data_IF_999238733534
#
_entry.id   IF_999238733534
#
_cell.length_a   1.000
_cell.length_b   1.000
_cell.length_c   1.000
_cell.angle_alpha   90.00
_cell.angle_beta   90.00
_cell.angle_gamma   90.00
#
_symmetry.space_group_name_H-M   'P 1'
#
loop_
_entity.id
_entity.type
_entity.pdbx_description
1 polymer ?
#
# COMPACT_ATOMS: atom_id res chain seq x y z
N UNK A 1 -9.93 -43.82 -1.95
CA UNK A 1 -10.67 -42.63 -1.91
C UNK A 1 -10.84 -41.72 -0.45
N UNK A 2 -10.90 -43.15 0.48
CA UNK A 2 -11.03 -42.22 1.53
C UNK A 2 -9.15 -41.80 2.97
N UNK A 3 -8.05 -42.83 2.39
CA UNK A 3 -7.54 -42.28 2.50
C UNK A 3 -6.25 -41.27 2.19
N UNK A 4 -6.74 -40.76 0.58
CA UNK A 4 -6.37 -39.73 -0.32
C UNK A 4 -6.82 -38.03 -0.12
N UNK A 5 -8.39 -37.97 0.54
CA UNK A 5 -8.71 -37.10 1.30
C UNK A 5 -8.07 -36.68 2.90
N UNK A 6 -7.90 -37.71 3.35
CA UNK A 6 -7.35 -37.75 4.71
C UNK A 6 -5.95 -37.03 4.68
N UNK A 7 -5.05 -37.36 3.18
CA UNK A 7 -3.78 -36.95 2.72
C UNK A 7 -4.03 -35.49 2.67
N UNK A 8 -4.88 -35.07 1.40
CA UNK A 8 -5.17 -33.78 1.02
C UNK A 8 -5.63 -33.04 2.25
N UNK A 9 -6.18 -33.10 2.98
CA UNK A 9 -6.95 -32.60 3.96
C UNK A 9 -5.84 -32.21 5.24
N UNK A 10 -4.85 -33.24 5.84
CA UNK A 10 -3.56 -33.27 6.27
C UNK A 10 -2.27 -32.21 5.46
N UNK A 11 -2.19 -31.72 4.02
CA UNK A 11 -1.79 -30.99 3.85
C UNK A 11 -1.95 -29.60 3.52
N UNK A 12 -3.25 -29.76 3.32
CA UNK A 12 -3.82 -28.28 3.40
C UNK A 12 -3.95 -27.94 4.66
N UNK A 13 -4.08 -28.43 6.08
CA UNK A 13 -3.81 -28.43 7.46
C UNK A 13 -2.74 -27.71 7.58
N UNK A 14 -1.71 -28.24 7.18
CA UNK A 14 -0.30 -28.06 7.88
C UNK A 14 0.09 -26.68 6.51
N UNK A 15 -0.21 -26.58 5.39
CA UNK A 15 0.27 -25.04 4.69
C UNK A 15 -0.22 -23.72 5.42
N UNK A 16 0.42 -23.23 6.27
CA UNK A 16 -0.20 -21.52 6.81
C UNK A 16 0.40 -20.64 5.33
N UNK A 17 0.07 -19.37 5.36
CA UNK A 17 1.10 -18.49 4.80
C UNK A 17 2.54 -19.36 4.28
N UNK A 18 2.81 -19.96 3.04
CA UNK A 18 4.09 -20.06 2.73
C UNK A 18 4.95 -18.76 1.80
N UNK A 19 6.24 -18.76 2.38
CA UNK A 19 7.19 -17.99 1.58
C UNK A 19 7.04 -18.19 -0.32
N UNK A 20 7.00 -17.51 -1.06
CA UNK A 20 6.76 -17.46 -2.26
C UNK A 20 8.00 -16.68 -3.01
N UNK A 21 8.56 -17.39 -4.04
CA UNK A 21 9.73 -16.43 -4.99
C UNK A 21 8.66 -15.43 -6.05
N UNK A 22 8.91 -14.03 -5.75
CA UNK A 22 8.07 -13.28 -6.67
C UNK A 22 8.55 -13.18 -8.17
N UNK A 23 8.35 -14.14 -8.89
CA UNK A 23 8.56 -13.95 -9.97
C UNK A 23 7.46 -14.08 -11.06
N UNK A 24 6.29 -12.77 -10.97
CA UNK A 24 5.35 -12.44 -11.54
C UNK A 24 5.40 -11.24 -12.77
N UNK A 25 6.88 -10.06 -12.32
CA UNK A 25 6.95 -8.91 -12.48
C UNK A 25 5.51 -7.86 -12.14
N UNK A 26 5.46 -8.08 -11.24
CA UNK A 26 4.29 -7.20 -10.16
C UNK A 26 5.19 -7.06 -8.77
N UNK A 27 5.45 -5.98 -8.38
CA UNK A 27 6.34 -5.32 -7.54
C UNK A 27 5.37 -5.36 -5.78
N UNK A 28 3.62 -4.92 -5.95
CA UNK A 28 3.63 -5.44 -4.64
C UNK A 28 1.82 -6.28 -5.37
N UNK A 29 2.96 -7.23 -5.10
CA UNK A 29 1.63 -7.98 -5.98
C UNK A 29 0.83 -8.56 -4.65
N UNK A 30 -1.06 -8.27 -4.99
CA UNK A 30 -1.88 -8.31 -3.84
C UNK A 30 -1.65 -9.85 -3.35
N UNK A 31 -1.84 -10.91 -4.22
CA UNK A 31 -2.05 -12.09 -3.72
C UNK A 31 -0.58 -12.66 -2.99
N UNK A 32 0.40 -12.08 -3.19
CA UNK A 32 1.66 -12.64 -2.49
C UNK A 32 1.75 -11.36 -1.40
N UNK A 33 1.14 -11.07 -0.94
CA UNK A 33 1.25 -9.92 0.50
C UNK A 33 1.33 -8.06 0.31
N UNK A 34 1.54 -8.36 -1.25
CA UNK A 34 2.05 -6.71 -1.11
C UNK A 34 3.46 -6.21 -0.87
N UNK A 35 3.89 -5.34 -0.43
CA UNK A 35 5.27 -5.35 -0.02
C UNK A 35 6.00 -6.13 0.96
N UNK A 36 7.08 -6.65 1.05
CA UNK A 36 8.14 -7.38 1.51
C UNK A 36 8.77 -6.18 2.75
N UNK A 37 8.48 -6.90 3.89
CA UNK A 37 8.96 -6.09 4.86
C UNK A 37 10.45 -5.39 4.89
N UNK A 38 11.48 -4.80 5.05
CA UNK A 38 12.38 -4.40 5.57
C UNK A 38 12.80 -5.53 6.56
N UNK A 39 14.40 -5.94 6.34
CA UNK A 39 15.19 -6.69 7.34
C UNK A 39 15.07 -5.87 8.56
N UNK A 40 14.83 -4.53 9.49
CA UNK A 40 15.04 -4.14 10.40
C UNK A 40 13.64 -3.66 10.60
N UNK A 41 12.74 -3.69 9.94
CA UNK A 41 10.96 -4.52 10.35
C UNK A 41 11.02 -5.60 10.84
N UNK A 42 11.35 -6.74 10.67
CA UNK A 42 11.53 -8.27 10.67
C UNK A 42 11.93 -8.60 12.06
N UNK A 43 13.28 -7.82 12.15
CA UNK A 43 13.76 -7.87 13.73
C UNK A 43 12.93 -7.16 14.47
N UNK A 44 12.38 -6.29 14.15
CA UNK A 44 12.01 -5.17 15.69
C UNK A 44 10.52 -5.97 15.82
N UNK A 45 10.20 -6.52 14.78
CA UNK A 45 8.85 -7.35 15.00
C UNK A 45 9.20 -8.93 16.22
N UNK A 46 10.57 -9.13 16.06
CA UNK A 46 11.02 -10.04 16.32
C UNK A 46 11.21 -9.68 17.78
N UNK A 47 11.90 -8.52 18.10
CA UNK A 47 12.14 -8.34 19.54
C UNK A 47 10.70 -7.86 20.06
N UNK A 48 9.73 -7.36 19.42
CA UNK A 48 8.42 -7.13 20.16
C UNK A 48 7.18 -8.22 20.12
N UNK A 49 8.16 -9.45 20.11
CA UNK A 49 7.28 -10.44 20.22
C UNK A 49 6.76 -11.21 21.91
N UNK A 50 8.22 -11.23 22.60
CA UNK A 50 8.34 -11.00 23.88
C UNK A 50 7.02 -9.56 24.52
N UNK A 51 7.20 -9.44 26.05
CA UNK A 51 6.71 -8.30 26.43
C UNK A 51 7.53 -7.10 25.94
N UNK A 52 6.86 -6.20 25.83
CA UNK A 52 7.44 -5.06 24.94
C UNK A 52 6.70 -3.57 25.50
N UNK A 53 7.13 -2.97 26.08
CA UNK A 53 6.69 -1.38 26.49
C UNK A 53 6.05 -0.67 25.53
N UNK A 54 4.95 -1.33 25.21
CA UNK A 54 3.97 -0.73 23.73
C UNK A 54 3.13 0.38 24.51
N UNK A 55 2.71 0.39 25.52
CA UNK A 55 1.41 1.38 26.79
C UNK A 55 2.53 1.43 27.70
N UNK A 56 3.42 1.97 27.81
CA UNK A 56 3.74 1.94 29.01
C UNK A 56 5.49 2.87 28.83
N UNK A 57 5.73 4.32 29.32
CA UNK A 57 6.62 5.03 29.72
C UNK A 57 8.19 4.65 30.47
N UNK A 58 9.06 4.22 30.00
CA UNK A 58 10.20 3.68 30.41
C UNK A 58 11.13 4.42 31.42
N UNK A 59 10.41 6.47 30.72
CA UNK A 59 11.19 7.05 31.33
C UNK A 59 10.62 7.10 33.23
N UNK A 60 9.13 7.31 32.75
CA UNK A 60 8.67 8.08 34.24
C UNK A 60 7.71 6.92 34.87
N UNK A 61 7.83 5.77 34.26
CA UNK A 61 7.05 4.74 34.67
C UNK A 61 5.57 4.39 34.43
N UNK A 62 5.32 5.25 33.85
CA UNK A 62 3.43 5.92 33.67
C UNK A 62 2.91 5.07 32.33
N UNK A 63 1.55 5.11 32.06
CA UNK A 63 0.77 4.87 30.84
C UNK A 63 1.49 5.53 29.96
N UNK A 64 2.04 4.69 29.23
CA UNK A 64 2.21 5.05 27.76
C UNK A 64 0.74 5.01 26.70
N UNK A 65 1.29 5.71 25.33
CA UNK A 65 0.17 5.65 24.17
C UNK A 65 0.98 4.82 23.24
N UNK A 66 0.11 4.09 22.42
CA UNK A 66 1.04 3.34 21.27
C UNK A 66 1.08 4.39 20.00
N UNK A 67 0.76 5.16 20.02
CA UNK A 67 0.84 6.64 19.25
C UNK A 67 2.38 7.27 19.38
N UNK A 68 2.89 7.03 20.41
CA UNK A 68 3.88 7.76 21.12
C UNK A 68 5.00 7.22 20.34
N UNK A 69 4.91 5.99 20.11
CA UNK A 69 5.90 5.14 18.95
C UNK A 69 6.01 5.46 17.59
N UNK A 70 5.17 6.07 16.68
CA UNK A 70 4.66 6.52 15.85
C UNK A 70 4.65 7.61 15.42
N UNK A 71 3.90 8.65 15.75
CA UNK A 71 3.36 10.24 15.83
C UNK A 71 5.06 10.81 15.63
N UNK A 72 5.58 10.77 16.79
CA UNK A 72 6.60 11.87 15.89
C UNK A 72 7.15 11.33 14.53
N UNK A 73 7.49 10.21 13.99
CA UNK A 73 7.91 10.15 12.80
C UNK A 73 7.39 10.28 11.68
N UNK A 74 5.90 10.47 11.89
CA UNK A 74 4.80 10.49 11.09
C UNK A 74 4.40 12.09 10.80
N UNK A 75 4.93 12.81 12.17
CA UNK A 75 4.95 14.41 11.81
C UNK A 75 6.30 14.95 11.22
N UNK A 76 7.20 14.09 11.37
CA UNK A 76 8.63 14.54 10.98
C UNK A 76 8.73 13.92 9.41
N UNK A 77 8.00 12.76 8.82
CA UNK A 77 7.69 12.91 7.28
C UNK A 77 7.51 13.41 6.78
N UNK A 78 6.13 13.58 7.33
CA UNK A 78 4.73 14.50 6.07
C UNK A 78 4.38 16.07 6.65
N UNK A 79 4.93 16.46 7.82
CA UNK A 79 5.29 17.60 8.16
C UNK A 79 3.45 17.74 8.57
N UNK A 80 2.56 16.86 9.32
CA UNK A 80 1.36 16.51 9.92
C UNK A 80 1.85 17.64 11.73
N UNK A 81 0.73 18.07 11.84
CA UNK A 81 0.50 18.29 13.26
C UNK A 81 0.29 17.25 14.32
N UNK A 82 -0.48 15.90 13.95
CA UNK A 82 -0.67 14.83 14.69
C UNK A 82 -0.90 13.57 13.69
N UNK A 83 -0.31 12.76 13.86
CA UNK A 83 -0.91 11.42 13.37
C UNK A 83 -1.15 9.76 14.50
N UNK A 84 -2.49 8.85 13.48
CA UNK A 84 -2.64 7.60 13.87
C UNK A 84 -2.11 6.66 12.88
N UNK A 85 -2.19 5.56 13.52
CA UNK A 85 -2.15 3.84 12.84
C UNK A 85 -3.76 3.35 12.83
N UNK A 86 -3.63 2.63 12.10
CA UNK A 86 -5.19 1.56 12.51
C UNK A 86 -4.57 0.58 11.51
N UNK A 87 -5.11 -0.79 11.74
CA UNK A 87 -5.46 -1.65 10.58
C UNK A 87 -5.02 -2.20 9.34
N UNK A 88 -6.20 -1.19 8.58
CA UNK A 88 -5.92 -0.93 7.06
C UNK A 88 -6.31 0.64 6.81
N UNK A 89 -5.85 1.14 5.97
CA UNK A 89 -6.00 2.10 4.97
C UNK A 89 -7.96 2.17 4.87
N UNK A 90 -8.32 1.47 4.16
CA UNK A 90 -9.78 1.49 4.73
C UNK A 90 -10.54 1.76 6.20
N UNK A 91 -9.75 0.94 7.23
CA UNK A 91 -10.09 1.59 8.64
C UNK A 91 -10.12 2.91 9.04
N UNK A 92 -8.53 3.21 8.35
CA UNK A 92 -8.44 5.15 8.54
C UNK A 92 -9.47 5.97 7.83
N UNK A 93 -9.92 5.73 6.64
CA UNK A 93 -10.73 6.39 5.93
C UNK A 93 -12.29 6.66 6.28
N UNK A 94 -12.59 5.03 7.33
CA UNK A 94 -14.03 4.89 8.14
C UNK A 94 -13.93 5.89 9.11
N UNK A 95 -12.55 5.84 9.84
CA UNK A 95 -12.65 6.43 11.19
C UNK A 95 -12.72 8.00 10.79
N UNK A 96 -11.69 8.64 10.04
CA UNK A 96 -12.18 9.65 9.94
C UNK A 96 -12.94 10.17 9.26
N UNK A 97 -14.10 9.57 8.49
CA UNK A 97 -15.44 10.28 8.54
C UNK A 97 -16.51 10.02 9.58
N UNK A 98 -16.19 8.67 10.33
CA UNK A 98 -17.15 8.78 11.40
C UNK A 98 -16.83 9.85 12.35
N UNK A 99 -15.50 10.42 12.99
CA UNK A 99 -15.06 10.66 13.70
C UNK A 99 -15.58 12.30 13.51
N UNK A 100 -15.41 12.64 12.31
CA UNK A 100 -14.91 14.04 12.00
C UNK A 100 -15.98 14.65 10.61
N UNK A 101 -16.60 13.65 10.19
CA UNK A 101 -17.78 13.80 9.41
C UNK A 101 -19.57 13.60 9.75
N UNK A 102 -19.59 12.73 10.33
CA UNK A 102 -21.12 12.15 10.40
C UNK A 102 -21.34 13.12 11.54
N UNK A 103 -22.73 12.50 11.50
CA UNK A 103 -23.88 12.16 10.91
C UNK A 103 -24.19 12.90 9.55
N UNK A 104 -23.07 13.94 9.23
CA UNK A 104 -23.22 14.89 7.61
C UNK A 104 -23.19 14.35 6.52
N UNK A 105 -23.43 15.28 5.35
CA UNK A 105 -23.28 14.96 3.76
C UNK A 105 -21.62 15.02 3.47
N UNK A 106 -21.25 13.83 2.78
CA UNK A 106 -19.92 13.96 2.09
C UNK A 106 -19.59 14.30 0.38
N UNK A 107 -18.98 15.18 0.06
CA UNK A 107 -19.33 15.62 -1.19
C UNK A 107 -17.58 14.53 -2.32
N UNK A 108 -18.25 13.91 -2.86
CA UNK A 108 -17.49 12.93 -3.74
C UNK A 108 -17.14 13.13 -5.18
N UNK A 109 -16.21 13.30 -5.99
CA UNK A 109 -16.45 12.81 -7.01
C UNK A 109 -16.81 11.69 -7.93
N UNK A 110 -17.73 11.92 -9.13
CA UNK A 110 -18.61 10.78 -9.71
C UNK A 110 -17.37 9.99 -10.09
N UNK A 111 -15.78 10.14 -10.89
CA UNK A 111 -14.94 9.62 -10.99
C UNK A 111 -13.86 9.09 -9.99
N UNK A 112 -14.51 9.22 -8.44
CA UNK A 112 -13.66 8.94 -7.12
C UNK A 112 -14.35 7.78 -6.83
N UNK A 113 -15.64 7.48 -6.76
CA UNK A 113 -16.03 6.04 -6.30
C UNK A 113 -16.06 4.76 -6.97
N UNK A 114 -14.82 4.66 -6.51
CA UNK A 114 -13.78 3.46 -6.47
C UNK A 114 -14.34 2.09 -5.92
N UNK A 115 -13.59 1.02 -6.69
CA UNK A 115 -13.79 -0.49 -6.23
C UNK A 115 -12.24 -0.58 -6.22
N UNK A 116 -11.68 -1.02 -5.19
CA UNK A 116 -9.97 -1.71 -5.02
C UNK A 116 -10.32 -3.10 -4.65
N UNK A 117 -9.23 -3.89 -4.77
CA UNK A 117 -9.52 -5.13 -5.03
C UNK A 117 -10.04 -5.97 -3.58
N UNK A 118 -10.70 -6.70 -3.88
CA UNK A 118 -11.64 -7.68 -2.25
C UNK A 118 -12.86 -7.10 -2.01
N UNK A 119 -13.48 -6.31 -3.26
CA UNK A 119 -14.68 -5.81 -3.08
C UNK A 119 -15.24 -4.51 -2.16
N UNK A 120 -13.80 -3.86 -1.80
CA UNK A 120 -14.11 -2.53 -1.55
C UNK A 120 -14.42 -1.55 -2.18
N UNK A 121 -15.49 -0.81 -1.37
CA UNK A 121 -16.33 0.24 -2.53
C UNK A 121 -16.13 1.75 -1.48
N UNK A 122 -15.98 2.94 -2.29
CA UNK A 122 -15.50 3.86 -1.68
C UNK A 122 -17.40 4.48 -1.10
N UNK A 123 -18.15 4.00 -1.68
CA UNK A 123 -19.78 4.36 -1.10
C UNK A 123 -19.79 3.33 -0.04
N UNK A 124 -19.90 2.31 0.21
CA UNK A 124 -19.76 1.17 1.32
C UNK A 124 -19.43 1.97 2.67
N UNK A 125 -18.12 2.04 2.40
CA UNK A 125 -17.60 2.79 3.67
C UNK A 125 -17.32 3.91 4.11
N UNK A 126 -18.18 4.56 3.08
CA UNK A 126 -18.63 6.01 3.35
C UNK A 126 -20.39 6.10 4.35
N UNK A 127 -21.11 5.13 3.80
CA UNK A 127 -22.59 4.84 4.30
C UNK A 127 -22.03 4.22 5.92
N UNK A 128 -20.81 3.03 5.78
CA UNK A 128 -20.79 2.66 7.08
C UNK A 128 -20.43 3.45 8.47
N UNK A 129 -19.40 4.59 7.79
CA UNK A 129 -19.06 5.58 8.64
C UNK A 129 -19.83 6.43 8.99
N UNK A 130 -21.89 6.28 9.06
CA UNK A 130 -22.78 6.88 9.48
C UNK A 130 -23.18 8.70 8.80
N UNK A 131 -21.63 8.71 7.75
CA UNK A 131 -22.16 9.76 6.91
C UNK A 131 -22.98 9.35 5.17
N UNK A 132 -23.60 10.65 4.58
CA UNK A 132 -24.39 10.46 3.29
C UNK A 132 -23.34 10.99 2.33
N UNK A 133 -23.07 9.60 1.25
CA UNK A 133 -22.76 10.47 0.15
C UNK A 133 -23.59 11.38 -0.73
N UNK A 134 -23.03 11.84 -1.17
CA UNK A 134 -23.11 13.06 -2.27
C UNK A 134 -22.05 13.34 -3.45
N UNK A 135 -22.37 12.62 -4.52
CA UNK A 135 -21.93 12.46 -5.33
C UNK A 135 -21.71 13.74 -6.04
N UNK A 136 -20.74 14.42 -6.55
CA UNK A 136 -20.70 15.44 -7.46
C UNK A 136 -20.00 14.84 -8.93
N UNK A 137 -20.09 16.19 -9.65
CA UNK A 137 -19.87 16.61 -11.07
C UNK A 137 -20.55 15.15 -12.07
N UNK A 138 -19.36 14.56 -12.90
CA UNK A 138 -19.42 13.31 -13.58
C UNK A 138 -18.36 12.52 -13.35
N UNK A 139 -18.38 11.22 -14.38
CA UNK A 139 -17.43 10.38 -14.33
C UNK A 139 -16.11 10.77 -14.66
N UNK A 140 -15.83 11.85 -15.63
CA UNK A 140 -14.48 12.16 -16.22
C UNK A 140 -14.38 13.40 -15.86
N UNK A 141 -15.25 14.39 -15.53
CA UNK A 141 -14.61 15.39 -15.20
C UNK A 141 -15.69 16.05 -13.81
N UNK A 142 -14.85 16.64 -12.92
CA UNK A 142 -15.67 17.24 -11.83
C UNK A 142 -14.71 18.69 -11.38
N UNK A 143 -15.29 19.85 -11.24
CA UNK A 143 -14.87 21.08 -10.95
C UNK A 143 -15.40 21.33 -9.63
N UNK A 144 -14.57 22.26 -9.35
CA UNK A 144 -14.69 23.06 -7.84
C UNK A 144 -16.08 23.38 -7.78
N UNK A 145 -16.81 23.90 -8.72
CA UNK A 145 -17.84 24.59 -8.72
C UNK A 145 -18.91 23.52 -8.92
N UNK A 146 -18.78 22.45 -8.84
CA UNK A 146 -20.09 20.82 -9.17
C UNK A 146 -19.91 20.75 -7.14
N UNK A 147 -18.67 21.00 -6.66
CA UNK A 147 -18.53 20.80 -4.95
C UNK A 147 -19.37 21.57 -4.36
N UNK A 148 -19.22 23.16 -5.01
CA UNK A 148 -19.70 24.67 -4.34
C UNK A 148 -21.45 24.56 -4.29
N UNK A 149 -21.76 23.97 -5.71
CA UNK A 149 -23.11 24.06 -6.30
C UNK A 149 -24.26 22.45 -5.31
N UNK A 150 -23.45 21.91 -4.89
CA UNK A 150 -23.69 20.47 -4.38
C UNK A 150 -23.91 20.58 -2.86
N UNK A 151 -23.32 21.62 -2.53
CA UNK A 151 -23.42 22.00 -1.14
C UNK A 151 -24.44 22.49 -0.42
N UNK A 152 -24.32 22.14 0.77
CA UNK A 152 -25.98 21.93 1.54
C UNK A 152 -25.75 22.53 3.02
N UNK A 153 -26.37 22.89 3.78
CA UNK A 153 -26.18 22.86 5.01
C UNK A 153 -26.15 21.78 5.92
N UNK A 154 -26.41 20.70 5.39
CA UNK A 154 -25.62 19.38 6.25
C UNK A 154 -24.69 18.90 5.67
N UNK A 155 -23.77 19.64 4.34
CA UNK A 155 -22.71 19.28 4.26
C UNK A 155 -21.54 19.47 5.24
N UNK A 156 -20.53 18.20 5.64
CA UNK A 156 -19.82 18.36 6.36
C UNK A 156 -18.23 18.36 6.08
N UNK A 157 -17.68 17.15 5.06
CA UNK A 157 -16.99 17.69 4.14
C UNK A 157 -16.62 17.23 3.21
N UNK A 158 -15.63 17.63 2.17
CA UNK A 158 -15.25 17.06 1.11
C UNK A 158 -14.27 16.06 1.38
N UNK A 159 -14.09 14.94 0.46
CA UNK A 159 -13.62 13.54 0.09
C UNK A 159 -12.85 13.43 -0.95
N UNK A 160 -11.55 13.28 -0.99
CA UNK A 160 -11.10 13.47 -2.56
C UNK A 160 -10.29 11.83 -2.33
N UNK A 161 -10.56 10.52 -3.35
CA UNK A 161 -9.94 9.82 -3.60
C UNK A 161 -9.02 9.15 -4.69
N UNK A 162 -7.95 9.14 -4.36
CA UNK A 162 -6.94 8.99 -5.56
C UNK A 162 -7.30 8.01 -6.33
N UNK A 163 -7.16 7.88 -7.63
CA UNK A 163 -7.58 6.27 -8.16
C UNK A 163 -6.46 5.77 -8.38
N UNK A 164 -5.77 4.87 -7.20
CA UNK A 164 -4.35 4.61 -7.48
C UNK A 164 -4.74 3.22 -8.12
N UNK A 165 -5.39 2.51 -8.57
CA UNK A 165 -5.84 1.25 -8.68
C UNK A 165 -6.13 1.27 -10.33
N UNK A 166 -6.21 2.55 -11.04
CA UNK A 166 -7.00 2.61 -12.54
C UNK A 166 -6.53 4.00 -13.24
N UNK A 167 -6.12 4.30 -14.25
CA UNK A 167 -5.95 5.22 -15.40
C UNK A 167 -7.40 5.95 -16.30
N UNK A 168 -7.40 7.14 -15.99
CA UNK A 168 -8.08 7.82 -16.37
C UNK A 168 -7.68 8.39 -17.67
N UNK A 169 -8.13 8.66 -19.20
CA UNK A 169 -7.51 9.68 -20.35
C UNK A 169 -8.42 10.30 -20.78
N UNK A 170 -7.91 10.92 -21.78
CA UNK A 170 -8.75 11.76 -22.60
C UNK A 170 -9.51 12.97 -21.90
N UNK A 171 -10.82 13.10 -22.47
CA UNK A 171 -11.27 14.50 -21.98
C UNK A 171 -11.82 14.35 -20.24
N UNK A 172 -10.32 14.32 -19.78
CA UNK A 172 -10.50 13.96 -18.29
C UNK A 172 -10.37 15.32 -17.41
N UNK A 173 -10.99 16.18 -16.12
CA UNK A 173 -10.53 16.72 -15.13
C UNK A 173 -11.11 16.80 -13.83
N UNK A 174 -10.42 17.35 -13.00
CA UNK A 174 -10.65 17.45 -11.56
C UNK A 174 -10.31 18.38 -10.87
N UNK A 175 -10.90 18.68 -9.52
CA UNK A 175 -10.77 19.78 -8.76
C UNK A 175 -9.69 19.54 -8.10
N UNK A 176 -8.78 20.03 -8.07
CA UNK A 176 -7.36 19.83 -7.36
C UNK A 176 -7.65 20.06 -5.90
N UNK A 177 -6.51 19.59 -4.80
CA UNK A 177 -6.63 19.63 -3.42
C UNK A 177 -6.64 20.90 -3.17
N UNK A 178 -5.77 21.88 -3.45
CA UNK A 178 -6.06 22.99 -3.40
C UNK A 178 -7.32 24.19 -3.34
N UNK A 179 -8.00 23.84 -4.33
CA UNK A 179 -9.42 24.42 -4.81
C UNK A 179 -10.15 23.77 -3.62
N UNK A 180 -10.30 22.69 -3.33
CA UNK A 180 -11.20 22.01 -2.66
C UNK A 180 -10.66 22.17 -0.84
N UNK A 181 -9.72 22.52 -0.69
CA UNK A 181 -9.23 23.04 0.63
C UNK A 181 -9.70 24.78 0.76
N UNK A 182 -9.46 25.59 -0.35
CA UNK A 182 -10.08 27.00 -0.34
C UNK A 182 -11.24 26.81 -0.05
N UNK A 183 -12.48 26.35 -0.46
CA UNK A 183 -14.13 26.35 -1.00
C UNK A 183 -14.26 25.34 0.59
N UNK A 184 -13.77 24.22 1.05
CA UNK A 184 -13.59 24.26 2.45
C UNK A 184 -13.81 24.95 3.42
N UNK A 185 -12.38 26.10 3.52
CA UNK A 185 -12.18 26.85 4.28
C UNK A 185 -13.05 27.98 4.34
N UNK A 186 -13.91 28.51 3.12
CA UNK A 186 -14.85 29.39 3.27
C UNK A 186 -16.41 29.07 3.91
N UNK A 187 -16.51 27.50 4.21
CA UNK A 187 -17.48 27.13 4.81
C UNK A 187 -17.49 26.20 6.05
N UNK A 188 -16.15 26.32 6.30
CA UNK A 188 -15.71 25.24 7.35
C UNK A 188 -16.08 23.93 7.65
N UNK A 189 -15.84 23.12 6.35
CA UNK A 189 -15.90 22.22 5.82
C UNK A 189 -14.64 21.25 6.00
N UNK A 190 -14.32 20.24 6.21
CA UNK A 190 -13.43 19.28 6.51
C UNK A 190 -12.85 18.57 4.51
N UNK A 191 -11.57 18.69 5.06
CA UNK A 191 -11.13 18.01 3.89
C UNK A 191 -10.70 16.78 3.81
N UNK A 192 -10.78 15.55 3.75
CA UNK A 192 -10.19 14.08 4.27
C UNK A 192 -9.72 13.70 2.31
N UNK A 193 -8.49 13.70 2.24
CA UNK A 193 -7.75 13.05 0.82
C UNK A 193 -6.96 11.81 1.62
N UNK A 194 -7.97 10.77 0.85
CA UNK A 194 -7.39 9.56 0.67
C UNK A 194 -6.28 9.35 -0.25
N UNK A 195 -5.16 9.14 -0.40
CA UNK A 195 -4.14 8.54 -1.10
C UNK A 195 -4.22 7.27 -1.78
N UNK A 196 -4.58 6.16 -0.76
CA UNK A 196 -4.15 4.81 -0.96
C UNK A 196 -2.80 4.34 -1.26
N UNK A 197 -1.52 4.73 -1.88
CA UNK A 197 -0.80 4.41 -2.28
C UNK A 197 0.47 4.35 -1.75
N UNK A 198 0.57 5.35 -0.31
CA UNK A 198 1.16 5.53 0.59
C UNK A 198 2.79 6.20 -0.04
N UNK A 199 2.86 6.88 -0.59
CA UNK A 199 4.45 7.47 -0.83
C UNK A 199 4.17 8.94 0.15
N UNK A 200 5.30 8.41 0.69
CA UNK A 200 5.55 9.85 1.66
C UNK A 200 5.47 11.12 1.39
N UNK A 201 7.02 11.39 0.40
CA UNK A 201 7.43 12.30 -0.31
C UNK A 201 8.02 11.88 -1.81
N UNK A 202 7.29 12.68 -2.61
CA UNK A 202 7.57 13.06 -4.22
C UNK A 202 9.10 12.83 -4.79
N UNK A 203 9.63 13.07 -3.86
CA UNK A 203 11.22 13.25 -4.62
C UNK A 203 11.51 11.75 -4.16
N UNK A 204 11.34 10.79 -3.33
CA UNK A 204 11.58 9.94 -2.85
C UNK A 204 11.88 8.37 -4.06
N UNK A 205 10.75 8.64 -4.98
CA UNK A 205 11.14 7.84 -6.05
C UNK A 205 10.87 8.11 -7.58
N UNK A 206 10.90 9.79 -7.83
CA UNK A 206 11.09 10.32 -9.00
C UNK A 206 9.62 10.28 -9.98
N UNK A 207 8.72 9.81 -9.15
CA UNK A 207 7.30 9.49 -9.35
C UNK A 207 6.21 10.26 -9.51
N UNK A 208 5.60 10.75 -10.48
CA UNK A 208 4.04 11.38 -10.65
C UNK A 208 3.00 10.77 -9.68
N UNK A 209 3.45 10.60 -8.41
CA UNK A 209 2.09 10.00 -7.36
C UNK A 209 2.07 11.07 -6.05
N UNK A 210 0.44 11.24 -6.31
CA UNK A 210 0.31 12.55 -4.51
C UNK A 210 0.73 11.50 -3.29
N UNK A 211 1.62 12.74 -2.95
CA UNK A 211 2.46 12.54 -1.86
C UNK A 211 1.76 12.61 -0.84
N UNK A 212 2.03 12.36 0.96
CA UNK A 212 1.25 12.27 2.04
C UNK A 212 1.54 14.28 2.69
N UNK A 213 3.16 14.49 2.12
CA UNK A 213 3.53 15.44 2.50
C UNK A 213 2.49 16.67 1.49
N UNK A 214 3.11 16.32 0.22
CA UNK A 214 2.37 17.72 -0.88
C UNK A 214 0.64 17.84 -0.61
N UNK A 215 0.16 16.55 0.26
CA UNK A 215 -1.37 17.03 0.50
C UNK A 215 -1.41 17.29 1.88
N UNK A 216 -1.05 17.10 2.65
CA UNK A 216 -0.66 18.04 4.19
C UNK A 216 -0.19 19.62 3.89
N UNK A 217 0.81 19.86 2.96
CA UNK A 217 0.96 20.86 2.36
C UNK A 217 0.13 21.63 1.88
N UNK A 218 -0.50 20.92 1.29
CA UNK A 218 -1.73 21.81 0.45
C UNK A 218 -3.10 22.21 1.32
N UNK A 219 -2.93 22.02 2.43
CA UNK A 219 -3.86 21.91 3.69
C UNK A 219 -5.20 20.83 4.08
N UNK A 220 -5.37 19.99 3.30
CA UNK A 220 -5.97 18.94 4.10
C UNK A 220 -6.05 18.94 5.20
N UNK A 221 -7.23 19.04 5.83
CA UNK A 221 -7.43 18.65 7.12
C UNK A 221 -7.29 17.20 7.96
N UNK A 222 -7.18 15.96 6.99
CA UNK A 222 -6.81 14.68 7.04
C UNK A 222 -6.36 13.56 5.99
N UNK A 223 -5.28 13.45 6.08
CA UNK A 223 -4.40 12.31 4.83
C UNK A 223 -4.32 11.07 5.39
N UNK A 224 -5.18 10.04 4.21
CA UNK A 224 -5.10 8.83 4.43
C UNK A 224 -4.34 8.08 3.77
N UNK A 225 -3.75 7.18 4.18
CA UNK A 225 -2.53 6.16 3.21
C UNK A 225 -2.51 5.01 3.66
N UNK A 226 -2.22 3.65 2.92
CA UNK A 226 -1.60 2.48 3.33
C UNK A 226 0.09 2.22 3.31
N UNK A 227 0.34 1.71 4.46
CA UNK A 227 1.83 1.41 4.98
C UNK A 227 2.52 0.31 4.00
N UNK A 228 1.41 -0.77 4.12
CA UNK A 228 1.89 -1.99 3.23
C UNK A 228 2.04 -1.88 1.44
N UNK A 229 2.42 -0.44 0.86
CA UNK A 229 2.00 -0.28 -0.28
C UNK A 229 3.64 -0.01 -0.74
N UNK A 230 3.81 1.90 -1.34
CA UNK A 230 5.16 2.23 -1.47
C UNK A 230 5.83 2.69 -0.51
N UNK A 231 5.22 2.78 0.70
CA UNK A 231 5.62 3.50 1.79
C UNK A 231 6.32 1.94 2.07
N UNK A 232 6.48 0.07 1.89
CA UNK A 232 7.05 -0.68 1.96
C UNK A 232 6.86 -1.09 3.58
N UNK A 233 6.29 -0.54 4.45
CA UNK A 233 5.78 -1.29 5.61
C UNK A 233 4.98 -2.62 6.01
N UNK A 234 4.63 -2.88 6.82
CA UNK A 234 3.30 -3.82 7.51
C UNK A 234 1.99 -3.23 6.85
N UNK A 235 1.08 -4.11 6.71
CA UNK A 235 -0.14 -3.60 6.83
C UNK A 235 -0.54 -2.76 7.81
N UNK A 236 -0.88 -1.42 7.65
CA UNK A 236 -1.56 -0.59 8.28
C UNK A 236 -2.27 0.84 7.10
N UNK A 237 -3.25 1.23 8.06
CA UNK A 237 -3.46 2.75 7.32
C UNK A 237 -2.76 3.59 8.67
N UNK A 238 -2.79 4.83 7.94
CA UNK A 238 -2.28 6.08 8.65
C UNK A 238 -2.86 7.23 8.12
N UNK A 239 -3.01 7.72 9.14
CA UNK A 239 -3.95 9.11 9.37
C UNK A 239 -2.68 9.98 9.36
N UNK A 240 -2.62 10.78 9.25
CA UNK A 240 -1.94 12.09 9.73
C UNK A 240 -2.91 13.49 9.38
N UNK A 241 -2.68 14.40 9.79
CA UNK A 241 -3.43 16.13 9.71
C UNK A 241 -3.51 17.11 10.84
N UNK A 242 -4.17 17.85 10.67
CA UNK A 242 -4.17 18.85 12.24
C UNK A 242 -4.64 17.73 13.82
N UNK A 243 -4.07 18.60 14.34
CA UNK A 243 -4.28 17.85 15.87
C UNK A 243 -5.59 17.48 16.23
N UNK A 244 -6.45 18.80 16.24
CA UNK A 244 -7.94 18.57 16.51
C UNK A 244 -8.74 17.45 16.09
N UNK A 245 -8.20 17.40 14.41
CA UNK A 245 -9.01 15.70 13.99
C UNK A 245 -8.35 14.77 14.08
N UNK A 246 -7.21 14.79 14.59
CA UNK A 246 -6.77 13.63 14.95
C UNK A 246 -7.21 13.35 16.24
N UNK A 247 -7.12 14.02 17.31
CA UNK A 247 -7.48 13.93 18.15
C UNK A 247 -8.92 13.66 18.69
N UNK A 248 -9.54 14.03 17.36
CA UNK A 248 -11.21 13.19 17.42
C UNK A 248 -11.24 11.67 17.17
N UNK A 249 -10.42 11.53 16.06
CA UNK A 249 -10.15 10.04 15.75
C UNK A 249 -9.58 9.19 16.96
N UNK A 250 -9.13 9.93 17.89
CA UNK A 250 -8.43 9.11 19.14
C UNK A 250 -9.00 8.61 19.91
N UNK A 251 -10.56 9.81 20.16
CA UNK A 251 -11.51 9.48 21.26
C UNK A 251 -12.46 8.73 20.39
N UNK A 252 -12.86 8.10 19.31
CA UNK A 252 -14.03 7.71 18.54
C UNK A 252 -13.35 6.27 19.23
N UNK A 253 -14.67 5.23 19.45
CA UNK A 253 -14.59 4.16 19.72
C UNK A 253 -14.39 3.21 18.82
N UNK A 254 -14.10 3.27 17.56
CA UNK A 254 -13.32 2.71 16.50
C UNK A 254 -11.94 2.84 16.20
N UNK A 255 -11.16 3.60 17.11
CA UNK A 255 -9.91 3.61 17.14
C UNK A 255 -9.58 2.58 17.84
N UNK A 256 -10.54 1.76 19.31
CA UNK A 256 -9.82 1.03 19.70
C UNK A 256 -10.00 -0.06 18.98
N UNK A 257 -11.30 -0.60 18.06
CA UNK A 257 -11.59 -1.84 17.40
C UNK A 257 -10.53 -1.83 16.25
N UNK A 258 -10.02 -0.55 15.83
CA UNK A 258 -9.18 -0.35 14.34
C UNK A 258 -7.67 -0.24 15.05
N UNK A 259 -6.96 -0.52 16.26
CA UNK A 259 -5.96 -0.47 16.58
C UNK A 259 -5.29 -1.58 16.51
N UNK A 260 -3.99 -1.02 15.68
CA UNK A 260 -2.90 -1.72 15.51
C UNK A 260 -2.21 -2.65 16.75
N UNK A 261 -1.51 -3.96 16.43
CA UNK A 261 -0.82 -4.57 17.57
C UNK A 261 0.66 -4.28 17.44
N UNK A 262 1.27 -4.86 18.83
CA UNK A 262 2.68 -4.44 19.08
C UNK A 262 3.77 -4.53 17.84
N UNK A 263 3.11 -5.85 17.40
CA UNK A 263 4.39 -6.26 15.85
C UNK A 263 4.28 -5.39 15.03
N UNK A 264 3.09 -4.83 14.26
CA UNK A 264 2.80 -4.21 12.93
C UNK A 264 3.33 -2.66 13.58
N UNK A 265 3.40 -2.24 14.75
CA UNK A 265 3.82 -0.97 15.41
C UNK A 265 5.56 -0.98 15.49
N UNK A 266 5.93 -2.23 15.90
CA UNK A 266 7.50 -2.13 16.02
C UNK A 266 7.90 -2.17 14.51
N UNK A 267 7.07 -2.80 13.55
CA UNK A 267 7.66 -2.92 11.99
C UNK A 267 7.51 -2.07 11.28
N UNK A 268 6.41 -1.11 11.46
CA UNK A 268 6.01 0.05 11.25
C UNK A 268 7.11 1.14 11.31
N UNK A 269 7.22 1.65 12.44
CA UNK A 269 8.39 2.22 13.18
C UNK A 269 9.43 1.80 12.67
N UNK A 270 10.31 0.93 12.35
CA UNK A 270 11.48 0.86 11.62
C UNK A 270 11.36 0.71 10.09
N UNK A 271 10.25 0.80 9.80
CA UNK A 271 10.22 1.25 8.13
C UNK A 271 10.42 2.46 7.81
N UNK A 272 9.58 3.49 8.81
CA UNK A 272 9.50 4.55 9.03
C UNK A 272 10.77 5.48 9.29
N UNK A 273 11.65 4.86 10.41
CA UNK A 273 12.76 4.90 10.54
C UNK A 273 13.50 5.24 9.12
N UNK A 274 13.45 4.15 8.22
CA UNK A 274 14.27 4.26 6.71
C UNK A 274 14.44 5.57 6.15
N UNK A 275 13.07 5.86 6.02
CA UNK A 275 12.30 6.62 5.41
C UNK A 275 13.10 8.22 5.64
N UNK A 276 13.57 8.71 6.59
CA UNK A 276 14.23 9.54 7.66
C UNK A 276 15.35 9.96 6.56
N UNK A 277 16.02 9.08 5.80
CA UNK A 277 17.24 8.71 4.80
C UNK A 277 16.31 8.59 3.51
N UNK A 278 16.39 9.43 2.53
CA UNK A 278 16.19 8.71 1.28
C UNK A 278 17.39 7.61 0.91
N UNK A 279 18.44 7.33 0.89
CA UNK A 279 19.75 6.24 0.38
C UNK A 279 19.24 4.99 1.50
N UNK A 280 18.82 5.59 2.68
CA UNK A 280 18.61 4.23 3.39
C UNK A 280 16.84 3.59 2.90
N UNK A 281 16.04 4.01 2.50
CA UNK A 281 15.09 3.84 2.22
C UNK A 281 15.52 2.97 1.23
N UNK A 282 16.18 3.35 0.10
CA UNK A 282 16.22 2.95 -1.01
C UNK A 282 17.35 1.51 -1.01
N UNK A 283 17.74 1.54 0.10
CA UNK A 283 19.09 0.36 0.40
C UNK A 283 18.18 -0.79 1.10
N UNK A 284 17.59 -0.14 1.99
CA UNK A 284 16.79 -0.72 3.22
C UNK A 284 15.23 -1.33 2.81
N UNK A 285 14.43 -0.92 2.20
CA UNK A 285 13.20 -1.32 1.82
C UNK A 285 12.82 -1.51 0.12
N UNK A 286 12.43 -3.00 0.69
CA UNK A 286 12.27 -3.92 -1.12
C UNK A 286 11.67 -3.16 -1.75
N UNK A 287 10.53 -2.55 -1.84
CA UNK A 287 9.75 -2.17 -2.63
C UNK A 287 10.65 -1.15 -3.26
N UNK A 288 10.94 0.02 -2.35
CA UNK A 288 11.50 1.20 -2.90
C UNK A 288 12.63 0.87 -3.75
N UNK A 289 13.61 -0.31 -3.06
CA UNK A 289 14.50 -0.64 -3.96
C UNK A 289 14.23 -1.27 -5.26
N UNK A 290 13.42 -1.84 -5.62
CA UNK A 290 12.94 -2.62 -6.58
C UNK A 290 12.53 -1.33 -7.59
N UNK A 291 11.76 -0.40 -7.04
CA UNK A 291 11.42 0.55 -8.03
C UNK A 291 12.82 1.20 -8.36
N UNK A 292 13.40 1.64 -7.71
CA UNK A 292 14.62 2.55 -7.98
C UNK A 292 15.70 1.93 -8.73
N UNK A 293 15.82 0.84 -9.04
CA UNK A 293 16.76 -0.17 -9.32
C UNK A 293 16.88 0.49 -11.42
N UNK A 294 18.28 -0.11 -11.06
CA UNK A 294 18.77 0.14 -12.79
C UNK A 294 18.42 -0.94 -13.57
N UNK A 295 17.84 -0.78 -14.76
CA UNK A 295 17.65 -1.47 -15.56
C UNK A 295 18.59 -2.79 -16.36
N UNK A 296 19.81 -2.31 -16.21
CA UNK A 296 21.26 -3.16 -16.70
C UNK A 296 21.35 -4.01 -15.37
N UNK A 297 21.38 -3.71 -14.14
CA UNK A 297 21.07 -4.57 -12.81
C UNK A 297 19.99 -5.96 -13.49
N UNK A 298 18.60 -5.36 -13.68
CA UNK A 298 17.34 -6.35 -13.96
C UNK A 298 18.20 -7.43 -14.85
N UNK A 299 18.40 -6.88 -16.31
CA UNK A 299 19.25 -7.18 -17.07
C UNK A 299 20.23 -8.97 -16.67
N UNK A 300 21.04 -8.09 -16.34
CA UNK A 300 22.36 -8.67 -15.41
C UNK A 300 22.23 -9.99 -14.55
N UNK A 301 20.55 -9.79 -13.92
CA UNK A 301 19.81 -10.89 -13.05
C UNK A 301 19.58 -11.95 -13.92
N UNK A 302 18.58 -11.54 -15.07
CA UNK A 302 17.85 -12.53 -15.44
C UNK A 302 18.95 -13.25 -16.68
N UNK A 303 20.21 -12.29 -17.15
CA UNK A 303 21.34 -13.19 -17.70
C UNK A 303 21.88 -14.44 -17.00
N UNK A 304 22.19 -13.63 -15.45
CA UNK A 304 22.58 -15.18 -14.12
C UNK A 304 21.52 -16.37 -14.21
N UNK A 305 20.26 -15.78 -13.91
CA UNK A 305 19.24 -17.17 -14.03
C UNK A 305 19.45 -18.31 -15.55
N UNK A 306 19.23 -17.67 -16.42
CA UNK A 306 19.34 -18.16 -17.61
C UNK A 306 20.34 -18.90 -17.91
N UNK A 307 21.28 -18.46 -17.92
CA UNK A 307 22.59 -19.38 -17.88
C UNK A 307 23.14 -20.42 -16.68
N UNK A 308 22.43 -20.35 -15.51
CA UNK A 308 22.15 -21.56 -14.84
C UNK A 308 20.97 -23.00 -15.30
N UNK A 309 19.83 -22.04 -15.73
CA UNK A 309 18.66 -22.72 -16.75
C UNK A 309 18.76 -23.42 -17.65
N UNK A 310 19.87 -22.55 -18.79
CA UNK A 310 19.50 -22.97 -19.80
C UNK A 310 18.56 -22.68 -20.76
N UNK A 311 18.11 -21.19 -20.41
CA UNK A 311 16.70 -20.87 -20.88
C UNK A 311 17.18 -18.87 -21.62
N UNK A 312 16.17 -18.70 -22.72
CA UNK A 312 15.79 -17.53 -22.95
C UNK A 312 16.08 -15.96 -22.09
N UNK A 313 16.56 -15.36 -22.19
CA UNK A 313 16.27 -13.71 -21.52
C UNK A 313 15.47 -12.93 -22.48
N UNK A 314 14.05 -12.71 -22.29
CA UNK A 314 13.60 -11.49 -22.88
C UNK A 314 13.55 -10.71 -22.10
N UNK A 315 13.41 -9.25 -23.13
CA UNK A 315 13.11 -7.83 -22.45
C UNK A 315 11.58 -8.38 -21.84
N UNK A 316 11.06 -7.08 -21.30
CA UNK A 316 9.64 -7.49 -20.69
C UNK A 316 9.37 -5.96 -20.24
N UNK A 317 8.07 -6.27 -19.61
CA UNK A 317 7.95 -4.57 -18.63
C UNK A 317 6.97 -5.20 -17.66
N UNK A 318 7.44 -4.39 -16.26
CA UNK A 318 7.05 -5.06 -14.77
C UNK A 318 6.06 -4.09 -14.79
N UNK A 319 5.62 -3.94 -13.66
CA UNK A 319 4.56 -3.04 -12.97
C UNK A 319 4.75 -3.02 -11.38
N UNK A 320 4.09 -1.89 -11.05
CA UNK A 320 4.28 -1.60 -9.37
C UNK A 320 3.18 -2.51 -8.93
N UNK A 321 1.87 -2.24 -9.21
CA UNK A 321 0.77 -3.14 -8.62
C UNK A 321 0.24 -2.57 -7.07
N UNK A 322 -0.60 -3.55 -6.68
CA UNK A 322 -1.81 -3.15 -5.27
C UNK A 322 -1.93 -1.90 -5.36
N UNK A 323 -2.04 -1.43 -6.40
CA UNK A 323 -3.26 -0.01 -6.09
C UNK A 323 -2.33 0.97 -5.59
N UNK A 324 -1.31 1.11 -6.67
CA UNK A 324 -0.17 2.42 -6.49
C UNK A 324 0.44 2.15 -8.12
N UNK A 325 0.85 3.50 -8.69
CA UNK A 325 1.20 4.27 -9.58
C UNK A 325 0.37 3.46 -10.91
N UNK A 326 -0.73 3.58 -10.92
CA UNK A 326 -1.64 2.70 -12.03
C UNK A 326 -0.70 3.44 -13.17
N UNK A 327 -0.75 2.10 -13.98
CA UNK A 327 0.08 2.45 -15.74
C UNK A 327 1.50 2.60 -15.59
N UNK A 328 2.62 2.64 -14.46
CA UNK A 328 3.40 3.24 -14.83
C UNK A 328 4.30 1.94 -15.02
N UNK A 329 5.03 1.75 -16.22
CA UNK A 329 5.86 0.71 -16.65
C UNK A 329 7.23 1.13 -16.39
N UNK A 330 7.63 -0.32 -15.66
CA UNK A 330 9.18 -0.31 -14.96
C UNK A 330 10.11 -1.62 -16.30
N UNK A 331 10.67 -1.01 -16.77
CA UNK A 331 11.65 -1.49 -18.05
C UNK A 331 12.16 -2.71 -17.19
N UNK A 332 11.80 -3.95 -17.66
CA UNK A 332 12.37 -5.37 -17.07
C UNK A 332 13.23 -6.39 -17.92
N UNK A 333 12.86 -7.70 -17.51
CA UNK A 333 13.81 -8.88 -18.07
C UNK A 333 13.37 -9.83 -17.85
N UNK A 334 13.07 -10.97 -18.37
CA UNK A 334 12.35 -12.48 -17.96
C UNK A 334 13.35 -13.45 -18.69
N UNK A 335 13.27 -14.29 -17.55
CA UNK A 335 13.44 -16.05 -18.18
C UNK A 335 12.49 -16.62 -18.69
N UNK A 336 12.69 -16.89 -20.05
CA UNK A 336 11.52 -17.53 -20.72
C UNK A 336 11.33 -19.26 -20.58
N UNK A 337 10.59 -19.59 -19.83
CA UNK A 337 10.65 -21.33 -19.44
C UNK A 337 10.07 -22.27 -20.70
N UNK A 338 10.85 -23.34 -21.13
CA UNK A 338 10.35 -24.16 -22.08
C UNK A 338 9.34 -25.03 -21.73
N UNK A 339 8.62 -25.31 -22.46
CA UNK A 339 7.37 -26.27 -22.96
C UNK A 339 6.23 -25.82 -22.69
N UNK A 340 5.04 -26.44 -21.99
CA UNK A 340 4.00 -25.94 -22.22
C UNK A 340 3.27 -25.09 -20.72
N UNK A 341 3.36 -23.81 -20.97
CA UNK A 341 3.56 -22.87 -19.61
C UNK A 341 2.31 -22.96 -18.65
N UNK A 342 1.42 -24.00 -19.07
CA UNK A 342 0.46 -24.38 -17.55
C UNK A 342 1.53 -25.19 -16.88
N UNK A 343 1.57 -26.13 -17.44
CA UNK A 343 2.92 -27.32 -16.92
C UNK A 343 4.02 -26.93 -16.17
N UNK A 344 4.64 -26.00 -16.98
CA UNK A 344 5.36 -25.91 -16.35
C UNK A 344 5.15 -24.22 -15.18
N UNK A 345 4.35 -23.71 -15.37
CA UNK A 345 4.00 -23.28 -13.86
C UNK A 345 3.31 -24.03 -12.74
N UNK A 346 2.98 -24.96 -12.80
CA UNK A 346 2.55 -25.39 -12.33
C UNK A 346 3.87 -26.39 -11.14
N UNK A 347 4.62 -27.06 -12.33
CA UNK A 347 5.83 -27.58 -11.25
C UNK A 347 6.69 -26.09 -10.79
N UNK A 348 6.71 -24.78 -11.23
CA UNK A 348 7.06 -24.13 -10.54
C UNK A 348 6.44 -23.81 -9.22
N UNK A 349 5.43 -23.67 -9.35
CA UNK A 349 4.27 -23.82 -7.97
C UNK A 349 4.51 -24.70 -6.74
N UNK A 350 5.27 -26.23 -7.44
CA UNK A 350 5.52 -27.21 -6.34
C UNK A 350 6.75 -27.25 -5.81
N UNK A 351 7.49 -26.22 -6.45
CA UNK A 351 9.02 -26.24 -5.73
C UNK A 351 9.31 -25.89 -3.76
N UNK A 352 9.99 -25.95 -3.61
CA UNK A 352 9.96 -25.30 -2.23
C UNK A 352 11.17 -24.27 -1.77
N UNK A 353 11.04 -22.90 -1.38
CA UNK A 353 9.48 -22.29 -1.89
C UNK A 353 9.06 -22.11 -3.15
N UNK A 354 8.28 -21.89 -3.34
CA UNK A 354 6.96 -22.33 -4.59
C UNK A 354 7.79 -20.89 -5.44
N UNK A 355 7.10 -20.85 -6.71
CA UNK A 355 7.53 -20.28 -7.33
C UNK A 355 6.25 -19.26 -8.44
N UNK A 356 6.21 -18.25 -8.15
CA UNK A 356 4.75 -17.30 -8.64
C UNK A 356 5.53 -16.93 -10.19
N UNK A 357 5.52 -17.21 -11.32
CA UNK A 357 5.98 -16.90 -12.70
C UNK A 357 4.58 -16.55 -13.04
N UNK A 358 4.58 -15.38 -14.39
CA UNK A 358 3.44 -14.68 -15.28
C UNK A 358 3.34 -15.35 -16.58
N UNK A 359 2.34 -15.92 -17.36
CA UNK A 359 2.07 -16.39 -18.38
C UNK A 359 1.77 -15.35 -19.06
N UNK A 360 2.47 -14.91 -20.35
CA UNK A 360 2.58 -13.73 -21.33
C UNK A 360 2.59 -14.48 -23.06
N UNK A 361 2.49 -14.08 -23.85
CA UNK A 361 2.61 -14.69 -25.15
C UNK A 361 2.28 -15.53 -25.65
N UNK A 362 1.63 -16.28 -24.70
CA UNK A 362 1.98 -18.30 -24.37
C UNK A 362 3.31 -18.65 -24.25
N UNK A 363 3.64 -18.18 -23.42
CA UNK A 363 5.11 -18.89 -22.86
C UNK A 363 5.07 -18.19 -21.14
N UNK A 364 5.38 -19.42 -20.36
CA UNK A 364 5.58 -18.82 -19.08
C UNK A 364 6.95 -17.90 -18.77
N UNK A 365 6.77 -16.47 -18.44
CA UNK A 365 7.92 -16.20 -18.12
C UNK A 365 8.22 -15.82 -16.16
N UNK A 366 9.95 -16.08 -15.75
CA UNK A 366 10.30 -15.88 -14.65
C UNK A 366 10.52 -13.89 -14.65
N UNK A 367 10.12 -13.06 -14.43
CA UNK A 367 10.29 -12.08 -14.34
C UNK A 367 10.87 -11.22 -12.73
N UNK A 368 12.06 -10.80 -13.62
CA UNK A 368 13.16 -10.65 -12.21
C UNK A 368 12.60 -9.17 -11.57
N UNK A 369 12.03 -8.68 -12.08
CA UNK A 369 11.73 -7.15 -11.52
C UNK A 369 11.79 -7.01 -9.66
N UNK A 370 11.19 -8.03 -9.44
CA UNK A 370 11.02 -8.30 -7.82
C UNK A 370 11.66 -8.90 -6.97
N UNK A 371 12.73 -9.80 -7.98
CA UNK A 371 13.57 -10.92 -7.65
C UNK A 371 14.94 -10.10 -6.74
N UNK A 372 15.29 -10.32 -5.47
CA UNK A 372 16.77 -10.28 -4.79
C UNK A 372 17.77 -10.98 -5.98
N UNK A 373 19.11 -10.89 -5.55
CA UNK A 373 20.13 -11.06 -5.94
C UNK A 373 19.98 -13.10 -5.86
N UNK A 374 19.59 -12.62 -4.17
CA UNK A 374 19.56 -14.22 -3.36
C UNK A 374 18.54 -15.13 -3.73
N UNK A 375 17.55 -14.76 -4.17
CA UNK A 375 16.46 -15.60 -4.67
C UNK A 375 17.04 -15.90 -6.03
N UNK A 376 17.52 -14.90 -6.74
CA UNK A 376 18.01 -15.69 -7.93
C UNK A 376 19.19 -17.01 -8.00
N UNK A 377 19.78 -16.58 -7.26
CA UNK A 377 20.53 -17.67 -6.96
C UNK A 377 19.75 -18.92 -6.39
N UNK A 378 18.99 -19.17 -5.05
CA UNK A 378 18.30 -19.92 -5.46
C UNK A 378 17.36 -20.64 -5.94
N UNK A 379 16.59 -19.86 -6.82
CA UNK A 379 15.77 -20.25 -7.64
C UNK A 379 16.50 -21.00 -9.24
N UNK A 380 17.95 -20.33 -9.44
CA UNK A 380 18.95 -21.27 -9.92
C UNK A 380 19.24 -22.98 -9.46
N UNK A 381 19.35 -22.53 -7.99
CA UNK A 381 19.74 -24.28 -7.43
C UNK A 381 18.38 -24.61 -7.42
N UNK A 382 17.55 -24.42 -7.26
CA UNK A 382 15.82 -24.92 -7.39
C UNK A 382 15.47 -25.76 -9.04
N UNK A 383 15.64 -24.75 -9.54
CA UNK A 383 16.07 -25.33 -11.38
C UNK A 383 16.85 -26.03 -11.47
N UNK A 384 17.89 -26.75 -11.07
CA UNK A 384 19.24 -27.78 -11.16
C UNK A 384 18.51 -29.08 -10.43
N UNK A 385 17.85 -28.80 -10.02
CA UNK A 385 17.75 -30.28 -9.03
C UNK A 385 16.61 -30.47 -9.51
N UNK A 386 15.22 -30.09 -10.40
CA UNK A 386 14.11 -30.25 -11.21
C UNK A 386 14.73 -31.04 -12.63
#
# INVERSE_FOLDING_TARGET
MHGDLHREVAQHLASGPVRVINATGVILNTNLGRAPLPDRAVAAMVDAAGYAAIEWDLTSGDRGSRDDHLEPLLRELTGAEAGIAVNTNAGGVLLALAATASPGQVLVSRGQLIEIGGGFRVPEILETSGCRLVEVGTTNKTRIDDYARARGPETTALLRVHPANFTMGGFVESASLREMVALAGEHGLSVIDDLGSGLLCRDDLGVDEPSARDSVAAGADLVCFSADKLLGGPQAGIVVGRAGAIDALRRHPLARALRLDKLRVAALRATLQLHRDPAEAEQGIPAVKALAEDVEARRARAAALARVAGWEVVPTVARVGGGALPGHEIPSFAVAVPGDPEEAARRLRGLDPPVAGRISGGRLLIDVAALTVAEVDELGQLLRST
#
